data_IF_729292327760
#
_entry.id   IF_729292327760
#
_cell.length_a   1.000
_cell.length_b   1.000
_cell.length_c   1.000
_cell.angle_alpha   90.00
_cell.angle_beta   90.00
_cell.angle_gamma   90.00
#
_symmetry.space_group_name_H-M   'P 1'
#
loop_
_entity.id
_entity.type
_entity.pdbx_description
1 polymer ?
#
# COMPACT_ATOMS: atom_id res chain seq x y z
N UNK A 1 -0.92 52.41 -1.06
CA UNK A 1 -1.17 51.58 0.33
C UNK A 1 -2.39 50.66 0.17
N UNK A 2 -3.32 50.84 -0.08
CA UNK A 2 -4.59 49.69 -0.30
C UNK A 2 -4.79 49.09 -1.06
N UNK A 3 -4.16 49.21 -2.61
CA UNK A 3 -3.90 48.54 -3.59
C UNK A 3 -2.83 47.77 -3.11
N UNK A 4 -1.85 47.38 -2.64
CA UNK A 4 -1.15 46.27 -2.05
C UNK A 4 -1.33 45.41 -0.73
N UNK A 5 -2.34 46.26 -0.47
CA UNK A 5 -3.06 44.98 0.91
C UNK A 5 -3.85 44.33 0.24
N UNK A 6 -4.46 44.68 -0.84
CA UNK A 6 -5.22 44.06 -1.77
C UNK A 6 -4.96 42.66 -2.21
N UNK A 7 -3.86 42.79 -2.86
CA UNK A 7 -2.80 42.12 -3.72
C UNK A 7 -2.09 40.75 -2.68
N UNK A 8 -1.89 41.50 -1.03
CA UNK A 8 -1.15 40.69 -0.62
C UNK A 8 -2.66 39.36 0.50
N UNK A 9 -4.10 39.92 0.48
CA UNK A 9 -4.84 39.54 0.84
C UNK A 9 -5.00 38.14 -0.22
N UNK A 10 -4.91 38.95 -1.34
CA UNK A 10 -5.52 37.91 -2.41
C UNK A 10 -4.46 36.52 -2.77
N UNK A 11 -2.97 36.82 -2.74
CA UNK A 11 -2.11 35.48 -2.66
C UNK A 11 -1.84 34.73 -1.43
N UNK A 12 -2.07 34.92 -0.49
CA UNK A 12 -2.51 34.52 1.04
C UNK A 12 -3.99 33.84 0.79
N UNK A 13 -5.04 34.11 0.30
CA UNK A 13 -6.43 33.59 -0.10
C UNK A 13 -6.30 32.36 -0.94
N UNK A 14 -5.18 32.78 -2.17
CA UNK A 14 -5.03 31.12 -3.10
C UNK A 14 -3.54 30.15 -2.57
N UNK A 15 -3.52 30.31 -1.39
CA UNK A 15 -2.59 29.76 -0.35
C UNK A 15 -3.39 28.22 0.01
N UNK A 16 -4.31 29.09 0.40
CA UNK A 16 -5.25 28.16 0.99
C UNK A 16 -5.99 27.01 0.27
N UNK A 17 -6.05 27.15 -0.62
CA UNK A 17 -6.87 26.42 -2.05
C UNK A 17 -5.89 25.14 -2.90
N UNK A 18 -4.76 24.99 -2.02
CA UNK A 18 -4.42 23.68 -2.47
C UNK A 18 -5.14 22.32 -2.00
N UNK A 19 -5.67 21.59 -2.69
CA UNK A 19 -5.86 20.58 -1.93
C UNK A 19 -4.79 20.20 -1.46
N UNK A 20 -5.65 19.70 0.24
CA UNK A 20 -4.80 18.91 1.47
C UNK A 20 -4.51 17.74 1.29
N UNK A 21 -2.65 16.90 1.11
CA UNK A 21 -2.91 15.54 0.70
C UNK A 21 -3.63 14.89 1.95
N UNK A 22 -3.59 13.52 2.00
CA UNK A 22 -3.94 13.11 2.73
C UNK A 22 -3.31 12.06 3.27
N UNK A 23 -3.04 12.29 4.56
CA UNK A 23 -1.98 11.08 5.61
C UNK A 23 -2.59 10.25 6.24
N UNK A 24 -2.62 9.01 6.09
CA UNK A 24 -2.88 7.56 6.50
C UNK A 24 -2.09 7.32 7.58
N UNK A 25 -2.66 6.27 8.37
CA UNK A 25 -1.22 6.04 9.58
C UNK A 25 -2.32 4.40 9.84
N UNK A 26 -1.39 3.47 9.70
CA UNK A 26 -1.88 2.23 9.61
C UNK A 26 -1.11 1.21 10.87
N UNK A 27 -1.87 0.92 11.84
CA UNK A 27 -1.30 -0.40 12.99
C UNK A 27 -1.34 -1.75 12.32
N UNK A 28 -0.53 -2.44 12.22
CA UNK A 28 -0.11 -3.55 11.45
C UNK A 28 0.44 -4.69 12.66
N UNK A 29 -0.28 -5.92 13.23
CA UNK A 29 -0.01 -6.56 13.82
C UNK A 29 0.64 -8.05 13.52
N UNK A 30 1.42 -8.77 13.58
CA UNK A 30 1.77 -9.95 12.92
C UNK A 30 1.91 -10.96 14.37
N UNK A 31 0.76 -11.77 14.39
CA UNK A 31 1.14 -13.19 15.66
C UNK A 31 2.64 -13.90 15.44
N UNK A 32 3.09 -14.10 16.49
CA UNK A 32 4.23 -15.45 16.29
C UNK A 32 3.44 -15.94 16.06
N UNK A 33 4.65 -16.89 14.69
CA UNK A 33 4.67 -18.05 14.13
C UNK A 33 5.72 -19.11 14.01
N UNK A 34 5.65 -19.99 13.65
CA UNK A 34 6.91 -20.61 13.50
C UNK A 34 7.00 -20.81 11.45
N UNK A 35 7.71 -20.82 11.30
CA UNK A 35 8.02 -21.38 10.03
C UNK A 35 9.55 -21.81 9.15
N UNK A 36 9.79 -23.15 8.61
CA UNK A 36 10.64 -24.00 8.62
C UNK A 36 11.79 -24.01 9.85
N UNK A 37 10.49 -24.66 11.33
CA UNK A 37 11.25 -24.94 12.22
C UNK A 37 11.73 -23.55 13.23
N UNK A 38 11.80 -22.21 12.20
CA UNK A 38 12.10 -21.20 13.45
C UNK A 38 11.01 -20.51 14.08
N UNK A 39 11.08 -20.23 15.09
CA UNK A 39 9.53 -18.68 15.87
C UNK A 39 10.08 -18.06 15.22
N UNK A 40 9.04 -17.06 14.80
CA UNK A 40 9.39 -15.77 14.59
C UNK A 40 8.62 -15.08 15.97
N UNK A 41 8.94 -14.25 16.34
CA UNK A 41 8.30 -13.65 17.30
C UNK A 41 6.94 -12.14 17.28
N UNK A 42 6.19 -12.33 17.89
CA UNK A 42 5.04 -11.24 16.95
C UNK A 42 5.68 -9.89 17.16
N UNK A 43 5.10 -9.14 15.64
CA UNK A 43 5.83 -7.90 15.32
C UNK A 43 4.25 -7.07 14.95
N UNK A 44 5.20 -5.61 16.00
CA UNK A 44 4.02 -4.76 15.46
C UNK A 44 4.72 -3.77 14.86
N UNK A 45 3.96 -3.23 13.68
CA UNK A 45 4.60 -2.32 12.63
C UNK A 45 3.69 -1.05 12.19
N UNK A 46 4.41 -0.04 11.85
CA UNK A 46 3.03 1.11 11.62
C UNK A 46 3.46 1.49 10.36
N UNK A 47 2.37 1.77 9.35
CA UNK A 47 2.26 1.67 7.64
C UNK A 47 2.09 3.12 7.94
N UNK A 48 2.65 4.02 7.50
CA UNK A 48 2.49 5.88 6.61
C UNK A 48 2.38 5.66 4.88
N UNK A 49 0.82 6.09 4.99
CA UNK A 49 0.82 6.27 3.54
C UNK A 49 0.76 8.13 3.39
N UNK A 50 1.02 8.52 2.09
CA UNK A 50 0.42 9.63 1.41
C UNK A 50 0.08 9.80 0.80
N UNK A 51 -1.08 10.42 0.33
CA UNK A 51 -2.00 10.28 -0.87
C UNK A 51 -2.37 11.71 -1.24
N UNK A 52 -1.31 12.36 -2.26
CA UNK A 52 -1.67 13.76 -2.89
C UNK A 52 -2.45 13.59 -4.51
N UNK A 53 -2.54 14.72 -5.30
CA UNK A 53 -2.99 14.64 -6.67
C UNK A 53 -2.19 13.65 -7.63
N UNK A 54 -3.05 12.26 -7.75
CA UNK A 54 -1.98 11.61 -8.57
C UNK A 54 -1.02 10.74 -7.97
N UNK A 55 -0.45 11.10 -7.21
CA UNK A 55 1.01 10.74 -6.31
C UNK A 55 0.83 9.36 -4.82
N UNK A 56 1.36 8.53 -4.82
CA UNK A 56 0.97 7.63 -3.63
C UNK A 56 2.57 7.41 -3.00
N UNK A 57 2.46 7.72 -1.66
CA UNK A 57 3.56 7.06 -0.78
C UNK A 57 3.51 6.44 0.28
N UNK A 58 3.91 4.96 0.36
CA UNK A 58 3.59 4.13 1.06
C UNK A 58 4.83 4.04 1.97
N UNK A 59 5.15 4.35 3.54
CA UNK A 59 6.32 3.39 3.92
C UNK A 59 5.91 2.78 4.89
N UNK A 60 6.86 1.47 4.77
CA UNK A 60 6.55 0.49 6.01
C UNK A 60 8.14 0.42 6.34
N UNK A 61 8.31 0.26 7.47
CA UNK A 61 9.75 -0.04 8.28
C UNK A 61 10.96 0.93 7.35
N UNK A 62 11.78 0.13 7.07
CA UNK A 62 12.99 0.67 5.90
C UNK A 62 12.61 0.72 4.76
N UNK A 63 11.10 0.58 4.22
CA UNK A 63 11.05 0.58 2.67
C UNK A 63 10.12 2.10 2.71
N UNK A 64 10.17 2.37 1.27
CA UNK A 64 9.33 3.59 0.97
C UNK A 64 9.00 3.34 -0.62
N UNK A 65 7.60 3.67 -0.58
CA UNK A 65 7.26 3.00 -2.13
C UNK A 65 6.63 4.29 -2.43
N UNK A 66 6.93 5.37 -3.88
CA UNK A 66 6.34 6.31 -4.00
C UNK A 66 5.88 6.13 -5.79
N UNK A 67 4.65 6.50 -5.97
CA UNK A 67 4.04 6.10 -7.13
C UNK A 67 3.82 8.01 -7.71
N UNK A 68 4.39 7.84 -9.27
CA UNK A 68 3.89 9.07 -9.50
C UNK A 68 2.92 9.27 -10.98
N UNK A 69 1.43 8.60 -10.78
CA UNK A 69 0.24 8.59 -12.29
C UNK A 69 0.73 9.49 -13.15
N UNK A 70 1.72 11.16 -12.96
CA UNK A 70 1.27 12.29 -14.04
C UNK A 70 2.72 11.55 -14.71
N UNK A 71 3.32 11.11 -14.13
CA UNK A 71 4.86 10.65 -14.75
C UNK A 71 4.69 8.98 -15.31
N UNK A 72 3.52 8.18 -14.95
CA UNK A 72 3.29 6.64 -14.76
C UNK A 72 4.95 6.25 -14.54
N UNK A 73 5.36 6.64 -13.02
CA UNK A 73 6.53 6.44 -12.77
C UNK A 73 6.31 5.52 -11.11
N UNK A 74 7.17 4.36 -11.00
CA UNK A 74 6.84 3.93 -9.44
C UNK A 74 8.13 3.66 -9.32
N UNK A 75 8.63 4.18 -7.77
CA UNK A 75 10.25 4.09 -7.14
C UNK A 75 10.22 3.19 -5.89
N UNK A 76 10.69 2.29 -5.58
CA UNK A 76 11.20 1.52 -4.59
C UNK A 76 12.66 1.83 -3.95
N UNK A 77 11.81 2.77 -2.83
CA UNK A 77 13.26 3.34 -1.97
C UNK A 77 13.58 2.04 -0.77
N UNK A 78 14.98 1.85 -0.71
CA UNK A 78 15.31 1.36 0.44
C UNK A 78 16.28 2.23 1.48
N UNK A 79 16.10 3.00 2.61
CA UNK A 79 16.79 4.38 3.23
C UNK A 79 18.01 3.31 3.56
N UNK A 80 18.05 2.17 4.42
CA UNK A 80 19.16 1.11 4.90
C UNK A 80 20.16 1.77 3.82
N UNK A 81 20.06 1.25 3.18
CA UNK A 81 21.60 0.91 1.73
C UNK A 81 21.57 2.34 0.97
N UNK A 82 20.35 3.29 1.07
CA UNK A 82 20.42 5.16 0.30
C UNK A 82 20.71 4.02 -1.40
N UNK A 83 19.17 3.44 -1.51
CA UNK A 83 19.30 3.07 -3.00
C UNK A 83 17.57 2.81 -3.50
N UNK A 84 17.30 3.23 -4.91
CA UNK A 84 16.33 2.61 -5.28
C UNK A 84 16.14 2.14 -6.52
N UNK A 85 15.09 1.30 -6.74
CA UNK A 85 14.96 1.26 -8.00
C UNK A 85 13.50 1.94 -8.42
N UNK A 86 13.55 2.18 -10.14
CA UNK A 86 12.48 3.08 -10.63
C UNK A 86 11.94 1.65 -12.12
N UNK A 87 10.53 2.01 -12.04
CA UNK A 87 9.80 1.27 -12.95
C UNK A 87 8.76 2.00 -13.62
N UNK A 88 8.58 2.12 -14.73
CA UNK A 88 6.42 2.14 -15.31
C UNK A 88 6.36 2.01 -15.26
N UNK A 89 4.76 2.51 -14.98
CA UNK A 89 3.56 1.94 -14.71
C UNK A 89 2.42 1.90 -16.19
N UNK A 90 2.36 0.74 -16.40
CA UNK A 90 1.51 -0.22 -15.42
C UNK A 90 3.16 -0.71 -14.86
N UNK A 91 3.01 -1.64 -13.85
CA UNK A 91 4.28 -2.50 -13.49
C UNK A 91 3.98 -3.65 -13.97
N UNK A 92 5.48 -4.01 -14.91
CA UNK A 92 5.67 -5.22 -15.22
C UNK A 92 6.63 -6.03 -14.03
N UNK A 93 6.86 -7.00 -13.66
CA UNK A 93 7.79 -7.64 -12.37
C UNK A 93 9.10 -7.84 -13.23
N UNK A 94 8.89 -9.00 -14.58
CA UNK A 94 9.82 -9.02 -15.22
C UNK A 94 11.22 -8.20 -15.09
N UNK A 95 10.78 -7.07 -15.11
CA UNK A 95 11.91 -6.11 -15.21
C UNK A 95 12.26 -5.53 -14.25
N UNK A 96 11.62 -5.77 -12.76
CA UNK A 96 12.25 -5.53 -11.30
C UNK A 96 13.34 -6.64 -11.10
N UNK A 97 13.02 -7.80 -11.02
CA UNK A 97 13.89 -8.92 -10.44
C UNK A 97 14.98 -9.53 -12.08
N UNK A 98 16.02 -10.03 -11.54
CA UNK A 98 16.74 -10.78 -12.00
C UNK A 98 15.79 -11.91 -13.29
N UNK A 99 16.31 -12.29 -13.94
CA UNK A 99 15.63 -13.27 -15.12
C UNK A 99 15.46 -14.60 -13.93
N UNK A 100 16.23 -15.21 -13.37
CA UNK A 100 16.09 -16.67 -12.38
C UNK A 100 14.72 -16.33 -11.69
N UNK A 101 14.69 -15.06 -11.15
CA UNK A 101 13.72 -15.09 -10.02
C UNK A 101 12.22 -14.41 -10.90
N UNK A 102 12.16 -14.06 -12.19
CA UNK A 102 11.11 -13.55 -12.92
C UNK A 102 10.18 -14.89 -13.40
N UNK A 103 11.63 -15.95 -14.01
CA UNK A 103 10.91 -17.19 -13.89
C UNK A 103 10.10 -17.78 -13.46
N UNK A 104 10.65 -17.94 -11.94
CA UNK A 104 10.14 -18.46 -10.84
C UNK A 104 8.38 -17.61 -10.21
N UNK A 105 8.75 -16.39 -10.41
CA UNK A 105 7.62 -15.54 -10.06
C UNK A 105 6.14 -16.04 -11.28
N UNK A 106 6.63 -16.02 -12.40
CA UNK A 106 5.82 -16.24 -13.45
C UNK A 106 4.85 -17.84 -13.30
N UNK A 107 5.13 -18.32 -12.68
CA UNK A 107 4.17 -19.76 -11.88
C UNK A 107 3.84 -19.20 -10.73
N UNK A 108 4.05 -18.58 -9.95
CA UNK A 108 2.90 -17.98 -8.81
C UNK A 108 1.53 -17.24 -9.28
N UNK A 109 0.46 -18.61 -9.64
CA UNK A 109 -0.34 -17.61 -9.90
C UNK A 109 -1.52 -17.40 -8.44
N UNK A 110 -1.59 -16.28 -8.40
CA UNK A 110 -2.19 -15.67 -7.22
C UNK A 110 -3.79 -15.91 -7.69
N UNK A 111 -4.99 -16.41 -7.16
CA UNK A 111 -6.35 -16.57 -7.17
C UNK A 111 -7.17 -15.30 -6.00
N UNK A 112 -7.94 -15.16 -5.98
CA UNK A 112 -8.89 -14.15 -5.00
C UNK A 112 -10.00 -13.90 -5.60
N UNK A 113 -10.95 -14.72 -4.71
CA UNK A 113 -12.19 -14.17 -4.46
C UNK A 113 -13.00 -13.61 -3.38
N UNK A 114 -13.69 -12.60 -3.65
CA UNK A 114 -14.07 -11.32 -2.98
C UNK A 114 -15.86 -11.78 -2.62
N UNK A 115 -16.22 -11.61 -1.35
CA UNK A 115 -17.35 -11.91 -1.20
C UNK A 115 -17.96 -10.92 -0.29
N UNK A 116 -18.65 -10.13 -0.73
CA UNK A 116 -19.78 -9.04 0.47
C UNK A 116 -20.30 -10.42 1.52
N UNK A 117 -19.76 -10.31 2.97
CA UNK A 117 -20.59 -10.90 3.81
C UNK A 117 -21.70 -10.24 4.53
N UNK A 118 -22.20 -9.18 4.20
CA UNK A 118 -23.51 -8.94 4.61
C UNK A 118 -23.12 -7.90 6.22
N UNK A 119 -21.77 -8.34 6.68
CA UNK A 119 -21.81 -7.48 8.07
C UNK A 119 -21.49 -6.13 7.73
N UNK A 120 -22.44 -5.52 9.01
CA UNK A 120 -21.61 -3.74 8.93
C UNK A 120 -21.01 -3.47 10.58
N UNK A 121 -20.40 -2.85 10.89
CA UNK A 121 -19.78 -2.79 11.81
C UNK A 121 -18.85 -1.51 11.87
N UNK A 122 -18.17 -0.57 13.28
CA UNK A 122 -18.26 0.62 13.37
C UNK A 122 -16.80 0.45 13.68
N UNK A 123 -15.38 0.77 12.56
CA UNK A 123 -14.18 0.91 13.12
C UNK A 123 -13.62 2.29 13.37
N UNK A 124 -12.97 2.05 14.61
CA UNK A 124 -12.91 3.44 15.02
C UNK A 124 -13.94 4.60 14.76
N UNK A 125 -13.98 5.65 14.34
CA UNK A 125 -14.95 6.38 13.56
C UNK A 125 -15.96 6.04 12.54
N UNK A 126 -15.59 5.16 11.23
CA UNK A 126 -15.93 5.09 10.08
C UNK A 126 -17.32 3.86 10.35
N UNK A 127 -18.23 4.27 9.79
CA UNK A 127 -18.89 2.50 9.53
C UNK A 127 -18.57 2.43 8.15
N UNK A 128 -18.42 0.91 8.35
CA UNK A 128 -17.65 -0.25 7.61
C UNK A 128 -18.61 -1.40 7.20
N UNK A 129 -18.66 -1.31 5.72
CA UNK A 129 -19.24 -2.85 5.76
C UNK A 129 -18.24 -4.19 5.30
N UNK A 130 -18.33 -5.22 5.40
CA UNK A 130 -17.78 -6.60 5.68
C UNK A 130 -17.62 -7.03 4.37
N UNK A 131 -16.52 -7.68 4.65
CA UNK A 131 -15.67 -8.77 2.94
C UNK A 131 -14.92 -10.04 3.38
N UNK A 132 -15.10 -11.08 3.02
CA UNK A 132 -14.76 -12.30 3.03
C UNK A 132 -13.83 -11.95 1.50
N UNK A 133 -11.99 -12.11 1.87
CA UNK A 133 -11.42 -12.88 0.69
C UNK A 133 -10.47 -13.78 0.63
N UNK A 134 -11.02 -14.48 0.06
CA UNK A 134 -10.04 -15.78 -0.05
C UNK A 134 -9.22 -15.91 -0.83
N UNK A 135 -7.42 -15.69 -0.63
CA UNK A 135 -7.07 -16.43 -1.99
C UNK A 135 -6.30 -16.95 -1.60
N UNK A 136 -5.44 -17.39 -2.73
CA UNK A 136 -4.89 -19.14 -3.17
C UNK A 136 -3.62 -18.84 -3.98
N UNK A 137 -2.44 -19.02 -3.28
CA UNK A 137 -1.48 -19.08 -3.83
C UNK A 137 -0.46 -20.01 -3.63
N UNK A 138 -0.13 -21.17 -5.25
CA UNK A 138 -0.16 -22.81 -5.38
C UNK A 138 -0.37 -23.40 -4.13
N UNK A 139 0.12 -23.50 -2.88
CA UNK A 139 0.01 -24.48 -2.13
C UNK A 139 -1.10 -23.74 -0.82
N UNK A 140 -0.48 -22.34 -0.55
CA UNK A 140 -0.89 -21.71 0.49
C UNK A 140 -1.92 -21.18 0.34
N UNK A 141 -3.41 -20.97 1.11
CA UNK A 141 -4.87 -20.37 1.77
C UNK A 141 -4.29 -19.57 2.61
N UNK A 142 -5.75 -18.04 2.09
CA UNK A 142 -5.08 -17.44 2.94
C UNK A 142 -6.54 -16.73 3.06
N UNK A 143 -7.10 -16.09 4.34
CA UNK A 143 -8.40 -16.48 4.43
C UNK A 143 -8.25 -14.52 4.91
N UNK A 144 -9.02 -13.96 5.04
CA UNK A 144 -9.25 -12.24 4.91
C UNK A 144 -10.18 -11.56 5.57
N UNK A 145 -10.57 -11.18 6.37
CA UNK A 145 -11.76 -10.11 6.67
C UNK A 145 -11.96 -8.75 6.70
N UNK A 146 -12.21 -7.97 5.61
CA UNK A 146 -12.18 -6.78 5.09
C UNK A 146 -12.94 -5.92 5.69
N UNK A 147 -12.65 -5.02 6.65
CA UNK A 147 -13.85 -3.70 6.78
C UNK A 147 -13.53 -2.33 6.07
N UNK A 148 -14.31 -1.73 5.15
CA UNK A 148 -14.02 -1.31 3.78
C UNK A 148 -15.55 -0.01 4.18
N UNK A 149 -14.60 1.29 4.19
CA UNK A 149 -15.81 2.09 4.37
C UNK A 149 -15.48 3.27 3.22
N UNK A 150 -16.55 4.29 2.67
CA UNK A 150 -16.56 5.59 1.67
C UNK A 150 -16.23 6.70 2.43
N UNK A 151 -16.63 6.40 3.95
CA UNK A 151 -16.48 7.66 4.56
C UNK A 151 -15.20 8.26 4.42
N UNK A 152 -14.08 8.78 3.28
CA UNK A 152 -13.16 8.80 3.57
C UNK A 152 -13.02 10.30 2.69
N UNK A 153 -12.03 10.71 2.93
CA UNK A 153 -11.81 12.24 2.98
C UNK A 153 -10.71 12.37 1.21
N UNK A 154 -10.66 11.60 0.57
CA UNK A 154 -10.11 11.24 -0.91
C UNK A 154 -11.11 10.61 -1.87
N UNK A 155 -10.46 10.72 -2.78
CA UNK A 155 -11.03 9.92 -4.00
C UNK A 155 -10.59 8.05 -3.70
N UNK A 156 -11.13 7.51 -3.05
CA UNK A 156 -10.98 6.01 -2.95
C UNK A 156 -10.92 5.17 -4.26
N UNK A 157 -11.69 5.52 -5.04
CA UNK A 157 -11.75 4.89 -6.36
C UNK A 157 -10.27 5.29 -7.23
N UNK A 158 -9.91 6.31 -7.39
CA UNK A 158 -8.54 6.88 -7.56
C UNK A 158 -7.76 6.09 -6.95
N UNK A 159 -7.89 5.68 -5.66
CA UNK A 159 -6.78 5.55 -4.49
C UNK A 159 -7.12 3.81 -5.05
N UNK A 160 -7.90 3.60 -5.48
CA UNK A 160 -7.95 1.72 -5.89
C UNK A 160 -7.31 1.59 -6.93
N UNK A 161 -7.34 2.48 -7.86
CA UNK A 161 -6.58 1.94 -8.95
C UNK A 161 -5.36 2.43 -9.18
N UNK A 162 -4.66 3.23 -8.18
CA UNK A 162 -3.47 3.45 -7.74
C UNK A 162 -2.56 2.49 -7.08
N UNK A 163 -3.45 1.33 -6.27
CA UNK A 163 -3.46 0.40 -5.45
C UNK A 163 -3.15 -1.12 -6.41
N UNK A 164 -4.39 -1.41 -7.01
CA UNK A 164 -4.18 -2.32 -8.12
C UNK A 164 -2.53 -2.60 -8.61
N UNK A 165 -1.56 -1.06 -9.30
CA UNK A 165 -0.20 -1.32 -9.50
C UNK A 165 0.47 -2.28 -8.20
N UNK A 166 0.00 -1.57 -7.12
CA UNK A 166 0.95 -2.50 -6.20
C UNK A 166 0.76 -3.68 -5.65
N UNK A 167 -0.54 -4.16 -6.46
CA UNK A 167 -1.14 -5.89 -5.92
C UNK A 167 -0.24 -6.57 -7.15
N UNK A 168 -0.21 -5.85 -8.27
CA UNK A 168 0.93 -6.43 -9.00
C UNK A 168 2.18 -7.23 -8.92
N UNK A 169 2.77 -6.15 -7.76
CA UNK A 169 4.21 -6.90 -7.07
C UNK A 169 3.89 -8.02 -6.07
N UNK A 170 2.68 -8.25 -6.01
CA UNK A 170 2.17 -9.20 -4.95
C UNK A 170 2.00 -10.79 -6.03
N UNK A 171 2.21 -10.24 -7.20
CA UNK A 171 1.94 -11.82 -8.13
C UNK A 171 0.20 -11.66 -8.77
N UNK A 172 -0.48 -10.65 -8.57
CA UNK A 172 -2.20 -10.62 -8.71
C UNK A 172 -1.88 -10.17 -10.66
N UNK A 173 -2.34 -10.89 -11.20
CA UNK A 173 -3.00 -10.91 -12.35
C UNK A 173 -4.08 -9.76 -12.23
N UNK A 174 -4.40 -9.22 -13.54
CA UNK A 174 -5.87 -8.54 -14.04
C UNK A 174 -7.37 -9.19 -13.37
N UNK A 175 -6.97 -10.52 -13.06
CA UNK A 175 -8.72 -11.28 -12.51
C UNK A 175 -8.14 -11.12 -11.31
N UNK A 176 -7.50 -11.76 -10.28
CA UNK A 176 -7.07 -11.03 -9.09
C UNK A 176 -7.76 -9.60 -8.88
N UNK A 177 -7.19 -8.87 -9.47
CA UNK A 177 -7.07 -7.39 -9.42
C UNK A 177 -8.23 -6.70 -9.69
N UNK A 178 -9.09 -7.51 -10.18
CA UNK A 178 -11.07 -7.16 -10.77
C UNK A 178 -11.63 -7.67 -9.42
N UNK A 179 -11.30 -8.89 -8.91
CA UNK A 179 -11.78 -9.64 -7.83
C UNK A 179 -11.74 -8.64 -6.46
N UNK A 180 -10.55 -7.83 -6.28
CA UNK A 180 -10.12 -6.33 -5.40
C UNK A 180 -10.74 -5.52 -5.05
N UNK A 181 -11.30 -5.35 -6.50
CA UNK A 181 -12.05 -3.88 -6.96
C UNK A 181 -13.85 -4.22 -6.90
N UNK A 182 -13.82 -5.29 -6.27
CA UNK A 182 -15.17 -5.63 -5.72
C UNK A 182 -15.70 -5.12 -4.44
N UNK A 183 -14.69 -4.58 -3.05
CA UNK A 183 -14.43 -4.01 -2.01
C UNK A 183 -14.77 -2.26 -2.19
N UNK A 184 -16.34 -2.06 -2.08
CA UNK A 184 -16.60 -0.68 -2.31
C UNK A 184 -16.26 0.49 -0.88
N UNK A 185 -15.31 0.75 -1.42
CA UNK A 185 -14.68 1.83 0.03
C UNK A 185 -13.12 1.60 0.14
N UNK A 186 -12.65 2.43 0.87
CA UNK A 186 -10.91 2.25 1.41
C UNK A 186 -11.38 1.13 2.76
N UNK A 187 -10.00 -0.05 2.50
CA UNK A 187 -9.97 -0.87 3.44
C UNK A 187 -9.75 -0.20 5.01
N UNK A 188 -10.33 0.19 5.78
CA UNK A 188 -9.39 0.53 7.23
C UNK A 188 -9.30 -0.46 8.67
N UNK A 189 -9.67 -1.66 8.22
CA UNK A 189 -9.74 -2.95 9.18
C UNK A 189 -9.37 -4.16 8.31
N UNK A 190 -8.20 -5.28 8.54
CA UNK A 190 -8.44 -6.65 8.23
C UNK A 190 -7.77 -7.41 9.40
N UNK A 191 -8.08 -8.49 9.20
CA UNK A 191 -8.11 -9.68 9.94
C UNK A 191 -7.59 -11.01 8.58
N UNK A 192 -6.62 -11.53 8.65
CA UNK A 192 -5.73 -11.91 7.60
C UNK A 192 -5.30 -13.48 8.42
N UNK A 193 -5.96 -14.21 7.89
CA UNK A 193 -5.19 -16.10 8.20
C UNK A 193 -5.01 -16.28 6.94
N UNK A 194 -3.17 -16.80 7.31
CA UNK A 194 -2.82 -17.84 6.32
C UNK A 194 -2.13 -19.35 7.06
N UNK A 195 -2.34 -20.25 6.22
CA UNK A 195 -1.94 -21.72 6.61
C UNK A 195 -0.75 -22.00 5.71
N UNK A 196 0.51 -22.00 6.28
CA UNK A 196 1.52 -21.98 5.73
C UNK A 196 2.34 -24.07 6.19
N UNK A 197 1.94 -25.15 5.71
CA UNK A 197 2.21 -26.44 5.89
C UNK A 197 2.19 -26.87 7.31
N UNK A 198 1.13 -26.53 7.83
CA UNK A 198 0.72 -26.48 9.09
C UNK A 198 1.05 -25.10 10.21
N UNK A 199 1.85 -24.54 10.15
CA UNK A 199 1.73 -23.06 10.73
C UNK A 199 0.62 -21.96 10.29
N UNK A 200 0.06 -21.88 11.09
CA UNK A 200 -0.93 -20.94 11.25
C UNK A 200 -0.11 -19.21 11.33
N UNK A 201 -0.41 -18.06 10.48
CA UNK A 201 0.43 -16.98 10.73
C UNK A 201 -1.18 -16.11 10.54
N UNK A 202 -1.28 -15.42 11.44
CA UNK A 202 -2.30 -14.19 11.47
C UNK A 202 -1.88 -13.10 11.26
N UNK A 203 -2.46 -12.09 10.53
CA UNK A 203 -2.10 -10.66 10.78
C UNK A 203 -3.08 -9.57 10.81
N UNK A 204 -3.34 -8.59 11.67
CA UNK A 204 -4.35 -7.57 11.79
C UNK A 204 -4.09 -6.55 11.59
N UNK A 205 -4.68 -5.80 10.49
CA UNK A 205 -4.22 -4.11 10.50
C UNK A 205 -5.23 -3.60 10.75
N UNK A 206 -4.87 -2.05 11.34
CA UNK A 206 -6.18 -1.20 11.70
C UNK A 206 -5.67 0.34 11.31
N UNK A 207 -6.52 1.06 10.69
CA UNK A 207 -6.20 2.55 10.50
C UNK A 207 -6.22 3.17 11.42
N UNK A 208 -5.60 3.72 12.07
CA UNK A 208 -5.52 4.95 13.37
C UNK A 208 -5.85 6.12 13.22
N UNK A 209 -5.58 6.46 11.88
CA UNK A 209 -5.76 8.06 11.25
C UNK A 209 -6.02 8.39 9.77
N UNK A 210 -6.62 9.19 9.76
CA UNK A 210 -6.89 9.38 8.50
C UNK A 210 -6.91 11.21 8.46
N UNK A 211 -6.16 12.02 8.08
CA UNK A 211 -6.03 13.45 8.45
C UNK A 211 -5.55 14.10 6.81
N UNK A 212 -6.79 15.10 6.59
CA UNK A 212 -5.90 16.09 5.45
C UNK A 212 -5.01 17.16 5.86
N UNK A 213 -3.89 17.28 5.59
CA UNK A 213 -2.96 18.40 5.97
C UNK A 213 -1.58 18.53 4.95
N UNK A 214 -0.72 19.18 4.54
CA UNK A 214 0.14 19.38 3.31
C UNK A 214 1.11 18.20 3.99
N UNK A 215 1.47 17.78 2.91
CA UNK A 215 2.90 16.78 2.93
C UNK A 215 4.04 17.16 3.02
N UNK A 216 5.01 16.35 3.61
CA UNK A 216 6.32 17.05 4.18
C UNK A 216 7.12 17.23 2.28
N UNK A 217 7.89 18.55 2.47
CA UNK A 217 8.47 18.55 0.97
C UNK A 217 9.39 17.32 0.85
N UNK A 218 9.16 17.18 -0.46
CA UNK A 218 9.61 16.14 -1.14
C UNK A 218 9.48 14.83 -0.83
N UNK A 219 8.43 14.47 -0.09
CA UNK A 219 7.44 13.00 0.45
C UNK A 219 7.83 12.40 -0.64
N UNK A 220 6.85 12.72 -2.37
CA UNK A 220 6.39 12.36 -3.39
C UNK A 220 8.26 12.10 -4.54
N UNK A 221 9.04 12.48 -3.68
CA UNK A 221 10.62 12.03 -4.28
C UNK A 221 11.67 11.75 -3.81
N UNK A 222 12.77 10.72 -4.31
CA UNK A 222 13.34 10.02 -3.96
C UNK A 222 14.59 10.77 -3.59
N UNK A 223 15.12 10.30 -1.89
CA UNK A 223 15.67 11.69 -1.71
C UNK A 223 17.09 12.25 -1.98
N UNK A 224 17.93 12.80 -2.06
CA UNK A 224 18.57 13.45 -2.38
C UNK A 224 20.05 12.42 -1.53
N UNK A 225 21.12 12.01 -2.90
CA UNK A 225 22.12 11.26 -2.17
C UNK A 225 22.15 9.93 -2.27
N UNK A 226 20.75 9.55 -2.70
CA UNK A 226 20.45 8.32 -3.31
C UNK A 226 20.90 7.06 -4.51
N UNK A 227 21.38 6.02 -4.36
CA UNK A 227 22.15 5.43 -5.72
C UNK A 227 20.74 4.50 -6.81
N UNK A 228 20.63 4.85 -7.80
CA UNK A 228 20.10 3.96 -8.53
C UNK A 228 20.40 2.27 -8.92
N UNK A 229 19.82 1.30 -8.08
CA UNK A 229 19.65 -0.05 -8.90
C UNK A 229 18.90 -0.37 -10.50
N UNK A 230 19.42 -1.40 -11.18
CA UNK A 230 18.63 -1.69 -12.23
C UNK A 230 17.40 -2.69 -11.68
N UNK A 231 17.89 -3.39 -10.33
CA UNK A 231 16.65 -4.51 -10.17
C UNK A 231 16.43 -4.09 -8.95
N UNK A 232 15.57 -5.45 -8.10
CA UNK A 232 15.42 -5.49 -6.92
C UNK A 232 16.52 -6.85 -6.64
N UNK A 233 16.59 -6.70 -5.38
CA UNK A 233 17.46 -8.00 -4.88
C UNK A 233 16.44 -8.73 -4.64
N UNK A 234 16.47 -9.65 -4.12
CA UNK A 234 15.60 -11.14 -2.81
C UNK A 234 15.62 -10.64 -1.54
N UNK A 235 16.32 -9.20 -1.10
CA UNK A 235 16.22 -8.83 -0.13
C UNK A 235 15.23 -7.74 0.21
N UNK A 236 15.62 -7.11 -1.02
CA UNK A 236 14.62 -5.44 -1.18
C UNK A 236 13.14 -5.82 -1.06
N UNK A 237 12.73 -7.90 -1.49
CA UNK A 237 11.50 -8.04 -1.90
C UNK A 237 11.11 -8.72 -0.31
N UNK A 238 12.30 -9.02 0.29
CA UNK A 238 12.05 -9.83 1.60
C UNK A 238 11.40 -8.59 2.78
N UNK A 239 10.77 -8.84 3.37
CA UNK A 239 10.43 -7.52 4.57
C UNK A 239 12.04 -7.84 5.34
N UNK A 240 12.33 -6.41 5.60
CA UNK A 240 13.25 -6.43 6.53
C UNK A 240 13.43 -6.92 7.81
N UNK A 241 14.78 -7.22 8.03
CA UNK A 241 14.75 -8.52 9.56
C UNK A 241 14.46 -7.47 10.38
#
# INVERSE_FOLDING_TARGET
MKKVLFAFVLVLAIALMLPADVYIKTNVHTDAFAMMGQNQPAKDEVMEQWVGNNQLVNKTGDKIMIMDMNKNMMFIVNPKDKTYVETTLPLDMSKLVPKEAASMMSMMKVTVKVTPNGLTQKVNKWNCSGYDVDMNMMMMQMKMKVWATTEVPFDWKLFSKMYANVSKMQFMDDTAIAELMKINGYQVASEMSMDMMGSKLKVNSQVVEITQKPAPAGIYAVPAGYSKKDTLSLEDMRGGK
#
